data_IF_613506346420
#
_entry.id   IF_613506346420
#
_cell.length_a   1.000
_cell.length_b   1.000
_cell.length_c   1.000
_cell.angle_alpha   90.00
_cell.angle_beta   90.00
_cell.angle_gamma   90.00
#
_symmetry.space_group_name_H-M   'P 1'
#
loop_
_entity.id
_entity.type
_entity.pdbx_description
1 polymer ?
#
# COMPACT_ATOMS: atom_id res chain seq x y z
N UNK A 1 -7.27 20.69 10.87
CA UNK A 1 -7.38 19.99 9.39
C UNK A 1 -8.30 19.66 8.37
N UNK A 2 -8.85 20.31 7.33
CA UNK A 2 -9.86 19.99 6.42
C UNK A 2 -9.84 18.53 5.82
N UNK A 3 -10.85 17.93 5.65
CA UNK A 3 -11.21 17.07 4.67
C UNK A 3 -12.44 17.10 3.48
N UNK A 4 -11.70 16.31 2.15
CA UNK A 4 -12.51 16.42 1.09
C UNK A 4 -14.47 16.14 1.51
N UNK A 5 -15.33 16.51 1.21
CA UNK A 5 -16.37 16.00 0.61
C UNK A 5 -15.82 14.08 0.20
N UNK A 6 -16.94 13.84 0.97
CA UNK A 6 -17.36 11.64 1.06
C UNK A 6 -17.27 11.37 -0.94
N UNK A 7 -16.63 10.97 -1.42
CA UNK A 7 -16.42 10.30 -2.79
C UNK A 7 -16.38 9.04 -2.69
N UNK A 8 -16.89 7.95 -3.24
CA UNK A 8 -16.75 6.32 -3.52
C UNK A 8 -16.17 6.18 -5.10
N UNK A 9 -15.11 5.09 -4.97
CA UNK A 9 -15.31 4.58 -6.76
C UNK A 9 -16.03 3.66 -7.05
N UNK A 10 -17.47 3.90 -6.83
CA UNK A 10 -18.57 3.57 -7.22
C UNK A 10 -19.21 2.41 -6.76
N UNK A 11 -20.32 1.42 -7.69
CA UNK A 11 -21.81 0.74 -7.08
C UNK A 11 -20.55 -0.80 -6.96
N UNK A 12 -21.90 -1.78 -6.55
CA UNK A 12 -21.46 -3.43 -5.61
C UNK A 12 -20.36 -3.95 -7.34
N UNK A 13 -20.26 -3.46 -8.52
CA UNK A 13 -19.85 -3.95 -10.03
C UNK A 13 -18.75 -2.68 -9.87
N UNK A 14 -17.37 -2.81 -10.41
CA UNK A 14 -16.57 -1.57 -10.66
C UNK A 14 -16.61 -1.46 -12.15
N UNK A 15 -15.66 -0.18 -12.56
CA UNK A 15 -15.83 -0.26 -14.01
C UNK A 15 -14.30 -0.52 -13.99
N UNK A 16 -14.32 -1.76 -15.25
CA UNK A 16 -13.40 -2.42 -16.33
C UNK A 16 -13.55 -2.02 -17.56
N UNK A 17 -11.94 -1.75 -17.76
CA UNK A 17 -11.21 -1.76 -19.18
C UNK A 17 -10.31 -2.71 -19.11
N UNK A 18 -11.00 -3.60 -20.11
CA UNK A 18 -10.09 -5.30 -20.46
C UNK A 18 -9.86 -4.89 -21.98
N UNK A 19 -8.79 -5.08 -22.47
CA UNK A 19 -8.50 -5.32 -24.23
C UNK A 19 -8.83 -3.92 -24.90
N UNK A 20 -8.71 -3.39 -23.72
CA UNK A 20 -8.68 -1.58 -24.06
C UNK A 20 -10.01 -1.55 -24.33
N UNK A 21 -11.15 -1.97 -24.10
CA UNK A 21 -13.22 -1.23 -23.99
C UNK A 21 -13.06 -1.59 -22.81
N UNK A 22 -13.87 -0.41 -22.29
CA UNK A 22 -15.06 -0.38 -21.25
C UNK A 22 -15.73 -1.75 -21.32
N UNK A 23 -16.12 -2.82 -20.08
CA UNK A 23 -17.01 -3.92 -19.77
C UNK A 23 -18.34 -3.36 -19.88
N UNK A 24 -19.39 -3.69 -20.52
CA UNK A 24 -20.72 -3.32 -20.44
C UNK A 24 -21.18 -4.16 -18.58
N UNK A 25 -21.57 -3.27 -18.43
CA UNK A 25 -21.97 -3.44 -16.52
C UNK A 25 -22.34 -4.47 -15.75
N UNK A 26 -23.95 -5.51 -17.21
CA UNK A 26 -23.74 -6.66 -16.92
C UNK A 26 -22.60 -7.56 -17.00
N UNK A 27 -21.49 -7.24 -17.87
CA UNK A 27 -20.36 -8.50 -18.16
C UNK A 27 -20.21 -8.63 -16.79
N UNK A 28 -19.79 -7.02 -16.44
CA UNK A 28 -18.54 -6.75 -15.21
C UNK A 28 -19.62 -7.72 -13.84
N UNK A 29 -20.69 -7.50 -13.64
CA UNK A 29 -21.31 -7.85 -12.84
C UNK A 29 -21.53 -9.54 -12.69
N UNK A 30 -21.10 -9.68 -13.64
CA UNK A 30 -21.27 -11.67 -14.01
C UNK A 30 -20.19 -12.06 -13.40
N UNK A 31 -19.24 -11.11 -13.89
CA UNK A 31 -17.32 -11.80 -13.19
C UNK A 31 -17.53 -11.67 -12.03
N UNK A 32 -17.95 -10.69 -11.05
CA UNK A 32 -18.37 -10.46 -9.94
C UNK A 32 -18.76 -11.45 -9.38
N UNK A 33 -20.41 -12.17 -9.82
CA UNK A 33 -21.00 -13.04 -9.51
C UNK A 33 -20.11 -14.26 -9.50
N UNK A 34 -19.32 -14.69 -10.69
CA UNK A 34 -18.67 -15.74 -10.68
C UNK A 34 -17.24 -16.02 -9.26
N UNK A 35 -17.03 -14.93 -9.17
CA UNK A 35 -15.76 -15.06 -7.96
C UNK A 35 -16.26 -15.39 -6.84
N UNK A 36 -17.59 -14.36 -6.57
CA UNK A 36 -18.31 -14.71 -4.98
C UNK A 36 -18.84 -15.91 -5.15
N UNK A 37 -19.27 -16.65 -6.32
CA UNK A 37 -19.74 -18.23 -6.47
C UNK A 37 -18.41 -18.78 -6.41
N UNK A 38 -17.43 -19.07 -6.44
CA UNK A 38 -16.13 -19.56 -6.87
C UNK A 38 -15.51 -19.68 -5.06
N UNK A 39 -15.62 -18.62 -4.21
CA UNK A 39 -15.09 -18.20 -3.24
C UNK A 39 -16.41 -19.29 -2.28
N UNK A 40 -17.66 -18.97 -2.27
CA UNK A 40 -18.17 -19.95 -1.52
C UNK A 40 -18.50 -21.73 -1.72
N UNK A 41 -17.93 -22.01 -3.08
CA UNK A 41 -17.55 -23.97 -3.35
C UNK A 41 -16.20 -23.95 -3.17
N UNK A 42 -14.87 -22.90 -3.28
CA UNK A 42 -13.50 -23.18 -2.73
C UNK A 42 -13.43 -22.63 -2.18
N UNK A 43 -13.73 -22.95 -0.62
CA UNK A 43 -13.53 -21.54 0.33
C UNK A 43 -11.51 -21.38 0.30
N UNK A 44 -11.25 -20.37 0.68
CA UNK A 44 -9.93 -20.18 0.68
C UNK A 44 -9.70 -20.64 2.20
N UNK A 45 -8.16 -21.38 1.83
CA UNK A 45 -7.66 -22.22 3.24
C UNK A 45 -7.08 -21.43 4.19
N UNK A 46 -6.68 -21.83 4.93
CA UNK A 46 -5.20 -20.98 5.98
C UNK A 46 -3.93 -21.43 5.54
N UNK A 47 -3.30 -20.13 5.01
CA UNK A 47 -1.72 -20.35 4.73
C UNK A 47 -2.03 -20.28 2.95
N UNK A 48 -3.35 -20.33 2.19
CA UNK A 48 -3.29 -20.22 1.40
C UNK A 48 -2.80 -18.99 0.42
N UNK A 49 -2.40 -18.53 -0.49
CA UNK A 49 -2.30 -17.80 -1.24
C UNK A 49 -3.17 -17.23 -2.17
N UNK A 50 -3.74 -16.23 -2.90
CA UNK A 50 -4.49 -15.76 -3.98
C UNK A 50 -3.95 -16.44 -5.09
N UNK A 51 -2.87 -16.92 -5.92
CA UNK A 51 -2.00 -17.55 -6.66
C UNK A 51 -2.67 -19.02 -6.40
N UNK A 52 -2.12 -19.34 -5.29
CA UNK A 52 -3.08 -21.10 -5.11
C UNK A 52 -4.48 -21.21 -5.00
N UNK A 53 -5.20 -20.35 -4.54
CA UNK A 53 -6.49 -20.25 -4.65
C UNK A 53 -7.12 -20.31 -6.22
N UNK A 54 -6.94 -19.49 -7.23
CA UNK A 54 -7.22 -19.14 -8.38
C UNK A 54 -6.75 -20.74 -9.26
N UNK A 55 -5.68 -21.40 -8.96
CA UNK A 55 -5.83 -23.12 -9.78
C UNK A 55 -6.56 -24.04 -8.97
N UNK A 56 -6.70 -23.63 -7.90
CA UNK A 56 -7.95 -24.71 -7.46
C UNK A 56 -9.43 -23.98 -7.79
N UNK A 57 -9.79 -22.93 -7.49
CA UNK A 57 -11.04 -22.56 -8.04
C UNK A 57 -11.24 -22.47 -9.60
N UNK A 58 -10.63 -22.33 -10.40
CA UNK A 58 -10.62 -22.46 -11.91
C UNK A 58 -11.64 -21.79 -12.64
N UNK A 59 -11.51 -20.83 -12.13
CA UNK A 59 -12.44 -19.58 -12.65
C UNK A 59 -11.87 -19.21 -13.76
N UNK A 60 -13.25 -18.41 -14.55
CA UNK A 60 -12.72 -17.54 -15.99
C UNK A 60 -11.48 -16.90 -16.05
N UNK A 61 -10.54 -17.17 -17.31
CA UNK A 61 -9.74 -15.90 -17.64
C UNK A 61 -10.29 -14.49 -17.08
N UNK A 62 -11.11 -14.09 -17.60
CA UNK A 62 -11.72 -12.36 -17.25
C UNK A 62 -11.75 -12.13 -15.77
N UNK A 63 -12.36 -13.46 -14.71
CA UNK A 63 -12.34 -13.59 -13.49
C UNK A 63 -11.51 -12.91 -13.11
N UNK A 64 -10.53 -14.14 -12.99
CA UNK A 64 -8.99 -14.20 -13.17
C UNK A 64 -8.32 -12.86 -13.34
N UNK A 65 -8.38 -12.15 -13.72
CA UNK A 65 -7.86 -10.66 -14.55
C UNK A 65 -8.17 -9.52 -13.67
N UNK A 66 -9.67 -9.92 -13.25
CA UNK A 66 -10.61 -9.06 -12.77
C UNK A 66 -10.24 -9.04 -11.06
N UNK A 67 -9.72 -10.56 -10.96
CA UNK A 67 -9.05 -10.69 -9.34
C UNK A 67 -7.89 -10.09 -8.82
N UNK A 68 -6.92 -10.37 -9.64
CA UNK A 68 -5.46 -9.84 -9.94
C UNK A 68 -5.44 -8.50 -9.74
N UNK A 69 -6.42 -7.79 -10.29
CA UNK A 69 -6.49 -6.34 -10.37
C UNK A 69 -6.82 -5.98 -9.29
N UNK A 70 -7.62 -6.40 -8.59
CA UNK A 70 -8.27 -5.93 -7.59
C UNK A 70 -7.30 -6.20 -6.19
N UNK A 71 -6.78 -7.65 -6.12
CA UNK A 71 -6.07 -8.30 -4.79
C UNK A 71 -4.54 -7.72 -4.73
N UNK A 72 -4.57 -6.86 -6.40
CA UNK A 72 -3.25 -6.37 -5.52
C UNK A 72 -3.14 -4.87 -5.43
N UNK A 73 -4.45 -4.61 -5.94
CA UNK A 73 -4.71 -2.76 -5.72
C UNK A 73 -4.58 -2.99 -4.22
N UNK A 74 -5.17 -3.98 -3.25
CA UNK A 74 -5.26 -3.81 -2.18
C UNK A 74 -4.81 -5.32 -1.44
N UNK A 75 -3.81 -5.38 -0.82
CA UNK A 75 -2.97 -4.91 -0.41
C UNK A 75 -1.94 -3.85 -1.19
N UNK A 76 -1.35 -3.46 -2.21
CA UNK A 76 -0.59 -3.85 -3.06
C UNK A 76 0.47 -4.51 -2.60
N UNK A 77 0.22 -5.96 -3.08
CA UNK A 77 0.83 -7.23 -3.06
C UNK A 77 0.76 -8.17 -4.17
N UNK A 78 1.73 -9.23 -4.47
CA UNK A 78 1.99 -10.00 -5.87
C UNK A 78 0.51 -11.29 -4.94
N UNK A 79 0.24 -11.76 -6.10
CA UNK A 79 -0.32 -12.46 -5.99
C UNK A 79 -0.28 -13.81 -5.27
N UNK A 80 1.00 -14.62 -5.28
CA UNK A 80 1.59 -15.51 -4.54
C UNK A 80 2.05 -15.23 -3.11
N UNK A 81 1.70 -13.96 -2.49
CA UNK A 81 1.99 -13.85 -1.11
C UNK A 81 0.59 -13.15 -0.10
N UNK A 82 -0.58 -12.39 -1.00
CA UNK A 82 -1.53 -12.14 -1.05
C UNK A 82 -2.25 -13.15 -0.28
N UNK A 83 -2.82 -13.05 0.39
CA UNK A 83 -3.26 -14.19 1.12
C UNK A 83 -5.42 -14.45 0.88
N UNK A 84 -5.31 -15.37 0.92
CA UNK A 84 -6.45 -15.83 0.36
C UNK A 84 -7.48 -15.69 1.12
N UNK A 85 -7.44 -15.59 2.50
CA UNK A 85 -8.71 -15.77 3.54
C UNK A 85 -9.20 -13.94 3.58
N UNK A 86 -8.10 -13.27 2.99
CA UNK A 86 -8.60 -11.80 2.89
C UNK A 86 -8.97 -11.57 1.37
N UNK A 87 -9.20 -12.41 0.32
CA UNK A 87 -10.50 -12.32 -0.54
C UNK A 87 -11.35 -11.59 -0.26
N UNK A 88 -11.11 -9.87 -0.27
CA UNK A 88 -12.51 -9.28 0.42
C UNK A 88 -13.43 -10.16 0.74
N UNK A 89 -13.95 -10.04 1.74
CA UNK A 89 -15.23 -11.05 2.47
C UNK A 89 -16.16 -10.93 1.71
N UNK A 90 -16.55 -9.88 0.92
CA UNK A 90 -17.23 -9.35 0.43
C UNK A 90 -17.74 -8.64 -1.22
N UNK A 91 -16.32 -8.47 -2.03
CA UNK A 91 -15.70 -7.43 -2.86
C UNK A 91 -16.45 -6.09 -2.40
N UNK A 92 -16.34 -5.69 -1.24
CA UNK A 92 -17.10 -4.81 -0.75
C UNK A 92 -16.18 -3.38 -1.49
N UNK A 93 -16.60 -2.83 -2.45
CA UNK A 93 -15.93 -1.17 -2.36
C UNK A 93 -16.39 -0.57 -0.92
N UNK A 94 -15.35 0.59 -0.84
CA UNK A 94 -15.59 1.16 0.06
C UNK A 94 -16.82 2.29 0.41
N UNK A 95 -17.63 2.43 1.23
CA UNK A 95 -18.69 3.35 0.60
C UNK A 95 -18.50 4.69 0.59
N UNK A 96 -17.03 5.13 1.14
CA UNK A 96 -16.92 6.81 1.29
C UNK A 96 -16.04 6.63 1.78
N UNK A 97 -14.80 7.20 0.87
CA UNK A 97 -13.13 7.62 1.42
C UNK A 97 -13.34 9.40 1.40
N UNK A 98 -12.38 9.89 1.95
CA UNK A 98 -11.99 11.20 2.18
C UNK A 98 -10.49 11.56 2.36
N UNK A 99 -10.56 12.49 1.66
CA UNK A 99 -8.70 13.15 1.41
C UNK A 99 -8.51 14.35 2.39
N UNK A 100 -7.36 14.23 3.09
CA UNK A 100 -6.87 15.83 3.54
C UNK A 100 -6.92 16.54 2.51
N UNK A 101 -7.35 17.79 2.59
CA UNK A 101 -7.68 18.68 1.46
C UNK A 101 -6.31 19.21 1.66
N UNK A 102 -5.25 19.60 0.43
CA UNK A 102 -4.30 20.27 0.15
C UNK A 102 -2.53 18.72 0.31
N UNK A 103 -2.91 17.63 1.09
CA UNK A 103 -2.44 16.47 0.97
C UNK A 103 -2.19 15.70 1.86
N UNK A 104 -1.80 14.57 1.75
CA UNK A 104 -1.61 13.51 3.01
C UNK A 104 -0.35 13.99 3.73
N UNK A 105 0.53 14.23 3.56
CA UNK A 105 1.87 15.25 4.07
C UNK A 105 1.64 16.37 5.21
N UNK A 106 0.47 16.80 5.33
CA UNK A 106 -0.14 17.71 6.04
C UNK A 106 -0.33 17.40 7.55
N UNK A 107 -0.57 16.06 7.70
CA UNK A 107 -0.42 15.35 8.59
C UNK A 107 0.72 15.28 9.64
N UNK A 108 1.48 14.84 9.08
CA UNK A 108 3.08 14.54 9.77
C UNK A 108 3.57 15.70 9.49
N UNK A 109 3.56 16.94 8.98
CA UNK A 109 4.30 18.19 8.89
C UNK A 109 3.64 18.65 10.27
N UNK A 110 2.40 18.87 10.55
CA UNK A 110 1.30 19.04 11.81
C UNK A 110 1.84 19.19 12.74
N UNK A 111 2.04 17.62 13.16
CA UNK A 111 2.44 16.98 13.97
C UNK A 111 4.23 17.34 14.40
N UNK A 112 5.42 17.28 13.33
CA UNK A 112 6.36 17.46 13.26
C UNK A 112 6.55 19.00 14.10
N UNK A 113 5.93 20.14 13.61
CA UNK A 113 5.84 21.49 14.02
C UNK A 113 5.59 21.73 16.11
N UNK A 114 5.70 20.55 16.53
CA UNK A 114 5.41 20.57 17.79
C UNK A 114 6.49 19.52 18.64
N UNK A 115 7.52 19.27 17.94
CA UNK A 115 8.77 18.31 18.60
C UNK A 115 9.69 18.75 18.17
N UNK A 116 10.95 18.63 18.52
CA UNK A 116 12.32 18.75 17.95
C UNK A 116 12.30 17.70 16.77
N UNK A 117 12.67 18.15 14.87
CA UNK A 117 12.96 16.81 14.27
C UNK A 117 14.25 17.28 13.57
N UNK A 118 15.17 16.48 13.57
CA UNK A 118 16.21 16.54 13.05
C UNK A 118 15.94 15.50 11.77
N UNK A 119 16.37 16.37 10.23
CA UNK A 119 16.47 15.95 8.80
C UNK A 119 17.91 15.30 8.93
N UNK A 120 17.32 14.91 7.71
CA UNK A 120 19.21 14.16 7.46
C UNK A 120 19.93 13.62 8.12
N UNK A 121 19.21 12.70 9.09
CA UNK A 121 20.13 12.35 10.32
C UNK A 121 19.51 10.35 10.06
N UNK A 122 20.64 10.13 9.21
CA UNK A 122 20.63 8.79 8.67
C UNK A 122 20.73 7.70 10.34
N UNK A 123 20.03 7.03 10.66
CA UNK A 123 20.74 5.96 12.05
C UNK A 123 21.08 5.06 11.43
N UNK A 124 22.19 4.69 12.22
CA UNK A 124 22.96 3.50 11.38
C UNK A 124 23.30 2.44 12.50
N UNK A 125 22.96 2.89 14.01
CA UNK A 125 23.44 1.89 14.87
C UNK A 125 22.22 2.24 15.94
N UNK A 126 21.49 1.02 16.88
CA UNK A 126 21.01 1.82 17.91
C UNK A 126 21.68 0.55 19.00
N UNK A 127 22.52 1.31 19.65
CA UNK A 127 22.78 0.64 20.86
C UNK A 127 21.81 1.05 21.97
N UNK A 128 21.89 -0.21 22.96
CA UNK A 128 21.28 -0.08 24.07
C UNK A 128 21.31 -1.55 25.15
N UNK A 129 21.07 -0.70 26.53
CA UNK A 129 21.33 -1.49 28.19
C UNK A 129 20.80 -1.31 29.10
N UNK A 130 20.77 -1.59 29.95
CA UNK A 130 20.19 -1.90 31.33
C UNK A 130 20.37 0.12 31.72
N UNK A 131 21.09 1.20 31.07
CA UNK A 131 21.54 2.40 31.46
C UNK A 131 20.72 3.33 30.58
N UNK A 132 20.44 2.69 29.51
CA UNK A 132 19.93 4.02 28.67
C UNK A 132 20.23 3.46 26.85
N UNK A 133 19.81 4.06 25.87
CA UNK A 133 20.13 4.11 24.68
C UNK A 133 20.99 5.17 24.43
N UNK A 134 21.64 4.34 23.04
CA UNK A 134 22.94 5.09 21.77
C UNK A 134 22.02 5.16 20.41
N UNK A 135 21.70 6.26 19.80
CA UNK A 135 21.64 6.19 18.04
C UNK A 135 22.51 7.32 17.95
N UNK A 136 23.47 6.04 16.70
CA UNK A 136 24.25 6.83 16.32
C UNK A 136 24.02 6.72 14.83
N UNK A 137 24.13 8.06 13.85
CA UNK A 137 24.03 8.59 12.73
C UNK A 137 24.71 8.58 12.20
N UNK A 138 25.18 9.00 10.65
CA UNK A 138 26.10 9.94 9.64
C UNK A 138 26.86 10.94 10.56
N UNK A 139 26.36 11.30 11.22
CA UNK A 139 26.77 12.50 11.45
C UNK A 139 26.99 13.33 12.95
N UNK A 140 26.34 12.02 13.79
CA UNK A 140 26.46 12.68 15.66
C UNK A 140 25.88 11.81 16.13
N UNK A 141 25.87 11.39 17.74
CA UNK A 141 25.40 10.47 18.28
C UNK A 141 24.49 10.89 19.52
N UNK A 142 23.43 10.59 19.45
CA UNK A 142 22.21 10.97 20.56
C UNK A 142 22.08 9.98 21.90
N UNK A 143 21.66 10.53 22.80
CA UNK A 143 21.80 9.89 24.24
C UNK A 143 20.06 9.49 24.78
N UNK A 144 19.97 8.74 25.10
CA UNK A 144 18.16 8.69 25.89
C UNK A 144 18.36 7.61 26.66
N UNK A 145 17.17 7.54 27.45
CA UNK A 145 16.63 6.96 28.04
C UNK A 145 15.85 5.48 27.51
N UNK A 146 14.58 6.05 26.78
CA UNK A 146 14.15 5.44 25.53
C UNK A 146 14.41 5.22 24.39
N UNK A 147 14.15 4.50 22.99
CA UNK A 147 14.06 4.62 22.01
C UNK A 147 12.63 4.06 21.17
N UNK A 148 12.10 4.74 20.27
CA UNK A 148 10.81 4.54 19.51
C UNK A 148 11.67 4.24 17.95
N UNK A 149 11.46 2.95 17.84
CA UNK A 149 12.06 2.47 16.36
C UNK A 149 10.55 2.55 15.56
N UNK A 150 10.57 3.34 14.66
CA UNK A 150 9.24 3.77 13.58
C UNK A 150 9.51 3.79 12.12
N UNK A 151 10.70 3.40 11.57
CA UNK A 151 10.96 2.83 10.52
C UNK A 151 10.21 1.60 9.66
N UNK A 152 10.30 1.68 8.63
CA UNK A 152 9.27 0.37 7.55
C UNK A 152 10.43 -0.97 8.48
N UNK A 153 9.43 -2.23 8.28
CA UNK A 153 9.90 -2.97 9.00
C UNK A 153 10.77 -3.87 8.29
N UNK A 154 10.87 -3.48 6.53
CA UNK A 154 12.14 -4.25 6.20
C UNK A 154 13.65 -2.97 6.62
N UNK A 155 13.37 -2.17 6.95
CA UNK A 155 14.48 -1.37 7.51
C UNK A 155 14.97 -1.59 8.67
N UNK A 156 13.95 -2.25 9.62
CA UNK A 156 14.39 -2.57 10.93
C UNK A 156 15.49 -3.98 10.88
N UNK A 157 15.07 -4.27 9.95
CA UNK A 157 15.97 -5.92 9.60
C UNK A 157 17.74 -5.03 8.69
N UNK A 158 17.67 -3.49 8.42
CA UNK A 158 18.72 -3.07 7.84
C UNK A 158 19.57 -2.28 9.06
N UNK A 159 18.74 -1.65 10.33
CA UNK A 159 19.04 -1.18 11.08
C UNK A 159 20.17 -2.36 11.90
N UNK A 160 21.46 -1.41 12.55
CA UNK A 160 22.58 -2.09 12.96
C UNK A 160 21.92 -2.27 14.99
N UNK A 161 21.86 -3.34 15.49
CA UNK A 161 21.49 -3.71 17.02
C UNK A 161 22.53 -3.84 17.73
N UNK A 162 22.92 -2.96 19.07
CA UNK A 162 23.98 -3.30 19.92
C UNK A 162 23.62 -3.53 21.34
N UNK A 163 23.08 -4.24 22.08
CA UNK A 163 23.29 -5.80 21.69
C UNK A 163 22.21 -6.07 20.37
N UNK A 164 22.37 -6.96 19.94
CA UNK A 164 21.85 -7.76 18.77
C UNK A 164 20.26 -8.04 19.03
N UNK A 165 19.43 -8.14 18.04
CA UNK A 165 17.79 -8.60 18.72
C UNK A 165 17.73 -9.16 19.00
N UNK A 166 17.14 -10.26 19.75
CA UNK A 166 16.47 -11.51 19.73
C UNK A 166 16.17 -12.22 18.49
N UNK A 167 16.57 -13.77 18.95
CA UNK A 167 16.41 -14.64 17.57
C UNK A 167 15.00 -14.85 17.07
N UNK A 168 14.12 -14.47 17.93
CA UNK A 168 12.63 -14.43 17.69
C UNK A 168 11.73 -13.58 16.97
N UNK A 169 12.60 -12.46 17.62
CA UNK A 169 12.31 -10.56 16.80
C UNK A 169 13.09 -10.98 15.02
N UNK A 170 14.00 -11.54 15.14
CA UNK A 170 15.23 -11.31 13.93
C UNK A 170 13.75 -12.12 12.95
N UNK A 171 13.42 -13.67 13.45
CA UNK A 171 12.74 -13.99 12.26
C UNK A 171 11.35 -13.52 11.96
N UNK A 172 10.34 -13.31 12.90
CA UNK A 172 9.65 -12.25 12.83
C UNK A 172 9.59 -11.31 11.90
N UNK A 173 10.83 -10.33 11.88
CA UNK A 173 10.62 -9.95 10.68
C UNK A 173 11.10 -9.98 9.42
N UNK A 174 12.12 -11.34 9.01
CA UNK A 174 11.94 -11.73 7.96
C UNK A 174 11.33 -12.95 6.86
N UNK A 175 10.63 -13.05 8.40
CA UNK A 175 9.01 -13.77 7.62
C UNK A 175 8.40 -13.33 7.11
N UNK A 176 7.68 -11.98 7.55
CA UNK A 176 6.96 -10.79 7.62
C UNK A 176 7.40 -10.94 5.71
N UNK A 177 5.75 -10.95 5.32
CA UNK A 177 5.75 -10.00 3.72
C UNK A 177 5.19 -8.95 3.83
N UNK A 178 5.87 -8.49 2.40
CA UNK A 178 5.38 -6.89 2.31
C UNK A 178 4.82 -6.45 1.12
N UNK A 179 3.73 -5.70 0.53
CA UNK A 179 4.35 -5.50 -0.38
C UNK A 179 4.65 -4.49 -1.83
N UNK A 180 4.70 -4.57 -2.64
CA UNK A 180 5.54 -3.68 -4.15
C UNK A 180 4.46 -2.50 -4.85
N UNK A 181 4.67 -1.71 -4.62
CA UNK A 181 3.88 -0.78 -5.86
C UNK A 181 5.01 0.81 -6.46
N UNK A 182 4.48 1.09 -7.56
CA UNK A 182 5.36 1.91 -8.48
C UNK A 182 4.07 3.19 -8.64
N UNK A 183 3.77 4.15 -7.53
CA UNK A 183 2.66 4.95 -7.65
C UNK A 183 3.26 5.96 -9.18
N UNK A 184 2.33 6.40 -9.98
CA UNK A 184 2.29 7.00 -11.26
C UNK A 184 1.32 8.15 -10.80
N UNK A 185 1.71 9.72 -11.72
CA UNK A 185 0.65 10.92 -11.62
C UNK A 185 1.07 11.31 -13.51
N UNK A 186 -0.27 11.55 -13.83
CA UNK A 186 0.12 11.77 -15.13
C UNK A 186 -1.05 13.28 -15.51
N UNK A 187 -0.48 14.29 -16.19
CA UNK A 187 -1.41 15.28 -16.91
C UNK A 187 -1.87 14.91 -18.21
N UNK A 188 -3.12 15.08 -18.76
CA UNK A 188 -3.29 15.30 -19.80
C UNK A 188 -3.60 16.54 -20.38
N UNK A 189 -3.90 16.63 -21.60
CA UNK A 189 -4.46 17.59 -22.00
C UNK A 189 -5.72 17.91 -22.44
N UNK A 190 -6.96 16.38 -22.48
CA UNK A 190 -7.95 16.03 -22.52
C UNK A 190 -9.21 15.53 -21.96
N UNK A 191 -9.31 16.59 -20.91
CA UNK A 191 -10.09 16.32 -20.03
C UNK A 191 -11.28 15.69 -19.79
N UNK A 192 -12.19 15.78 -20.86
CA UNK A 192 -13.30 15.39 -21.25
C UNK A 192 -13.08 13.96 -21.48
N UNK A 193 -12.20 13.67 -22.67
CA UNK A 193 -12.52 12.63 -22.86
C UNK A 193 -11.79 11.37 -22.23
N UNK A 194 -11.02 11.73 -21.43
CA UNK A 194 -10.55 10.77 -20.13
C UNK A 194 -11.33 10.69 -19.51
N UNK A 195 -12.60 11.72 -18.78
CA UNK A 195 -13.26 11.62 -17.90
C UNK A 195 -14.17 10.66 -18.30
N UNK A 196 -15.08 10.51 -19.65
CA UNK A 196 -15.81 9.92 -20.45
C UNK A 196 -15.43 8.71 -20.28
N UNK A 197 -13.90 8.63 -20.56
CA UNK A 197 -13.26 6.76 -20.90
C UNK A 197 -13.20 6.33 -19.70
N UNK A 198 -12.89 6.95 -17.93
CA UNK A 198 -12.11 6.19 -16.75
C UNK A 198 -13.65 6.42 -15.58
N UNK A 199 -14.24 7.74 -15.99
CA UNK A 199 -15.22 7.92 -14.69
C UNK A 199 -14.48 8.59 -13.62
N UNK A 200 -14.60 7.81 -12.37
CA UNK A 200 -14.03 8.35 -11.14
C UNK A 200 -13.06 7.61 -11.24
N UNK A 201 -12.56 6.47 -11.76
CA UNK A 201 -11.66 5.51 -11.81
C UNK A 201 -12.02 4.19 -12.24
N UNK A 202 -11.14 3.65 -12.87
CA UNK A 202 -11.46 2.22 -13.15
C UNK A 202 -10.40 1.09 -13.20
N UNK A 203 -10.36 -0.34 -13.00
CA UNK A 203 -9.57 -1.48 -13.18
C UNK A 203 -9.28 -1.48 -14.60
N UNK A 204 -7.86 -1.90 -14.76
CA UNK A 204 -7.48 -2.46 -16.10
C UNK A 204 -6.78 -3.62 -16.44
N UNK A 205 -6.63 -4.38 -17.44
CA UNK A 205 -6.03 -5.93 -17.41
C UNK A 205 -4.09 -5.51 -18.08
N UNK A 206 -3.91 -4.04 -18.12
CA UNK A 206 -2.65 -3.29 -18.89
C UNK A 206 -1.97 -2.51 -17.27
N UNK A 207 -1.17 -2.62 -17.44
CA UNK A 207 -0.29 -1.38 -16.32
C UNK A 207 -1.01 -0.17 -16.30
N UNK A 208 -1.39 0.45 -15.60
CA UNK A 208 -1.34 -0.09 -13.93
C UNK A 208 -2.16 -0.63 -13.57
N UNK A 209 -3.30 -1.30 -13.93
CA UNK A 209 -3.68 -2.10 -13.15
C UNK A 209 -5.25 -1.19 -12.61
N UNK A 210 -4.49 -0.06 -12.29
CA UNK A 210 -5.95 0.43 -11.74
C UNK A 210 -5.19 2.18 -12.00
N UNK A 211 -6.85 3.12 -12.80
CA UNK A 211 -6.41 4.18 -12.44
C UNK A 211 -7.67 4.95 -11.71
N UNK A 212 -7.42 6.27 -11.45
CA UNK A 212 -8.18 7.57 -10.83
C UNK A 212 -8.17 8.81 -11.31
N UNK A 213 -9.71 9.19 -11.59
CA UNK A 213 -9.01 10.61 -11.77
C UNK A 213 -9.17 11.77 -10.40
N UNK A 214 -8.21 12.16 -10.14
CA UNK A 214 -7.35 13.58 -9.13
C UNK A 214 -7.75 14.89 -9.11
N UNK A 215 -8.40 15.43 -10.33
CA UNK A 215 -8.64 16.37 -10.91
C UNK A 215 -10.12 17.36 -10.64
N UNK A 216 -10.83 16.21 -9.98
CA UNK A 216 -12.28 16.61 -9.56
C UNK A 216 -13.11 17.95 -9.07
N UNK A 217 -11.93 18.17 -8.09
CA UNK A 217 -12.03 19.51 -7.74
C UNK A 217 -11.56 20.79 -8.56
N UNK A 218 -10.90 20.30 -9.44
CA UNK A 218 -10.10 21.92 -10.19
C UNK A 218 -10.85 21.80 -11.71
N UNK A 219 -11.12 23.45 -11.78
CA UNK A 219 -11.30 23.58 -13.16
C UNK A 219 -10.33 23.55 -14.70
N UNK A 220 -10.66 23.95 -15.24
CA UNK A 220 -9.80 24.06 -16.54
C UNK A 220 -9.95 22.68 -17.65
N UNK A 221 -9.01 22.71 -18.76
CA UNK A 221 -9.30 21.90 -19.73
C UNK A 221 -8.60 20.44 -19.80
N UNK A 222 -7.55 20.18 -18.86
CA UNK A 222 -6.64 19.39 -18.03
C UNK A 222 -7.30 18.76 -17.13
N UNK A 223 -6.39 17.25 -17.03
CA UNK A 223 -6.82 16.28 -15.97
C UNK A 223 -5.43 15.34 -15.49
N UNK A 224 -5.53 15.00 -14.15
CA UNK A 224 -4.62 14.21 -13.44
C UNK A 224 -5.29 13.12 -13.48
N UNK A 225 -4.73 12.04 -13.49
CA UNK A 225 -4.66 10.78 -13.89
C UNK A 225 -3.37 10.14 -12.74
N UNK A 226 -3.89 9.21 -11.76
CA UNK A 226 -2.99 8.56 -10.74
C UNK A 226 -3.12 7.06 -11.44
N UNK A 227 -2.47 6.42 -11.63
CA UNK A 227 -2.14 4.74 -11.47
C UNK A 227 -1.48 4.47 -10.32
N UNK A 228 -1.69 2.97 -9.83
CA UNK A 228 -0.91 2.31 -8.93
C UNK A 228 -0.38 0.73 -9.38
N UNK A 229 0.72 0.30 -9.82
CA UNK A 229 1.24 -0.59 -10.45
C UNK A 229 1.99 -1.28 -9.20
N UNK A 230 1.10 -2.35 -9.07
CA UNK A 230 1.71 -3.10 -7.73
C UNK A 230 1.25 -4.94 -8.06
N UNK A 231 1.77 -5.33 -7.32
CA UNK A 231 1.85 -6.85 -6.99
C UNK A 231 3.03 -6.95 -7.86
N UNK A 232 2.11 -8.28 -8.85
CA UNK A 232 2.90 -8.72 -10.10
C UNK A 232 2.62 -7.82 -11.32
N UNK A 233 2.30 -7.00 -11.44
CA UNK A 233 2.21 -5.77 -11.90
C UNK A 233 3.49 -4.67 -12.03
N UNK A 234 4.02 -4.75 -11.08
CA UNK A 234 5.07 -3.52 -10.58
C UNK A 234 5.92 -3.55 -11.56
N UNK A 235 6.25 -2.40 -11.99
CA UNK A 235 7.30 -2.47 -13.21
C UNK A 235 9.02 -2.63 -12.98
N UNK A 236 9.23 -3.02 -12.19
CA UNK A 236 10.38 -3.08 -11.42
C UNK A 236 11.12 -3.30 -12.93
N UNK A 237 12.24 -2.55 -12.70
CA UNK A 237 13.72 -2.77 -13.76
C UNK A 237 13.51 -1.67 -15.01
N UNK A 238 12.05 -1.21 -14.99
CA UNK A 238 11.61 0.08 -16.41
C UNK A 238 12.35 1.04 -15.56
N UNK A 239 12.41 2.45 -16.89
CA UNK A 239 12.55 3.67 -16.80
C UNK A 239 11.34 4.11 -16.52
N UNK A 240 11.25 5.25 -15.78
CA UNK A 240 10.38 6.24 -15.70
C UNK A 240 9.47 6.43 -16.87
N UNK A 241 9.91 6.51 -17.47
CA UNK A 241 9.75 7.41 -19.22
C UNK A 241 8.90 5.91 -19.71
N UNK A 242 9.81 4.98 -20.02
CA UNK A 242 9.02 3.81 -20.46
C UNK A 242 7.37 3.14 -19.65
N UNK A 243 7.70 3.38 -18.24
CA UNK A 243 6.09 3.47 -17.40
C UNK A 243 5.77 4.46 -17.77
N UNK A 244 5.86 5.48 -17.83
CA UNK A 244 4.52 6.71 -18.42
C UNK A 244 4.14 6.45 -19.60
N UNK A 245 4.88 6.15 -20.86
CA UNK A 245 4.65 5.90 -22.38
C UNK A 245 3.72 4.53 -22.13
N UNK A 246 4.09 3.49 -21.30
CA UNK A 246 3.06 2.12 -21.25
C UNK A 246 1.45 2.94 -20.75
N UNK A 247 1.20 3.74 -19.89
CA UNK A 247 0.15 3.87 -19.52
C UNK A 247 -0.05 5.18 -20.59
N UNK A 248 0.58 5.96 -21.06
CA UNK A 248 -0.01 6.33 -21.95
C UNK A 248 -0.62 5.31 -23.06
N UNK A 249 0.04 4.61 -23.72
CA UNK A 249 -0.84 3.65 -24.15
C UNK A 249 -1.95 2.89 -24.28
N UNK A 250 -2.25 2.48 -22.75
CA UNK A 250 -3.47 2.25 -21.51
C UNK A 250 -4.41 3.08 -21.66
N UNK A 251 -4.04 4.29 -21.61
CA UNK A 251 -4.91 5.70 -21.71
C UNK A 251 -5.51 5.86 -23.14
N UNK A 252 -4.67 6.16 -24.00
CA UNK A 252 -5.18 6.33 -25.69
C UNK A 252 -5.81 5.41 -26.45
N UNK A 253 -5.57 4.02 -25.51
CA UNK A 253 -6.76 2.68 -25.72
C UNK A 253 -7.80 2.65 -25.40
N UNK A 254 -8.18 3.16 -24.16
CA UNK A 254 -9.41 3.02 -23.57
C UNK A 254 -10.05 4.83 -23.98
N UNK A 255 -9.38 5.49 -24.63
CA UNK A 255 -10.01 6.72 -24.93
C UNK A 255 -10.53 6.31 -26.81
N UNK A 256 -9.82 5.92 -27.24
CA UNK A 256 -9.71 4.93 -28.33
C UNK A 256 -9.31 6.26 -29.95
N UNK A 257 -7.75 6.96 -29.22
CA UNK A 257 -7.49 7.57 -29.95
C UNK A 257 -6.29 8.38 -29.26
N UNK A 258 -5.11 8.58 -29.81
CA UNK A 258 -3.59 9.33 -28.92
C UNK A 258 -4.42 10.48 -28.02
N UNK A 259 -3.59 10.60 -27.19
CA UNK A 259 -3.49 11.24 -26.09
C UNK A 259 -2.53 12.03 -25.91
N UNK A 260 -2.20 13.55 -25.16
CA UNK A 260 -1.02 14.42 -25.06
C UNK A 260 -0.88 14.32 -23.55
N UNK A 261 0.69 13.43 -23.32
CA UNK A 261 1.05 13.85 -22.04
C UNK A 261 1.30 15.25 -22.01
N UNK A 262 1.25 15.95 -20.96
CA UNK A 262 1.90 17.11 -20.36
C UNK A 262 2.79 17.09 -19.29
N UNK A 263 2.65 16.06 -18.57
CA UNK A 263 3.24 15.95 -17.70
C UNK A 263 3.24 14.73 -17.03
N UNK A 264 3.94 13.88 -16.11
CA UNK A 264 4.24 12.74 -15.51
C UNK A 264 5.12 12.67 -14.56
N UNK A 265 5.00 11.52 -13.26
CA UNK A 265 6.01 11.56 -12.45
C UNK A 265 5.78 10.14 -11.89
N UNK A 266 6.74 9.24 -11.84
CA UNK A 266 6.69 8.20 -11.45
C UNK A 266 7.37 8.07 -9.88
N UNK A 267 6.58 6.85 -8.82
CA UNK A 267 7.13 6.82 -7.87
C UNK A 267 7.08 5.16 -7.26
N UNK A 268 8.34 4.93 -7.65
CA UNK A 268 8.53 3.82 -6.40
C UNK A 268 8.85 3.60 -5.30
N UNK A 269 7.75 2.93 -4.62
CA UNK A 269 8.21 2.65 -2.96
C UNK A 269 8.73 0.85 -2.70
N UNK A 270 9.08 0.35 -3.86
CA UNK A 270 9.36 -0.84 -3.48
C UNK A 270 11.01 -0.33 -3.61
N UNK A 271 11.75 0.45 -4.24
CA UNK A 271 13.08 0.67 -4.57
C UNK A 271 13.16 2.32 -3.57
N UNK A 272 12.59 2.84 -2.99
CA UNK A 272 12.64 3.99 -2.16
C UNK A 272 13.86 3.15 -0.94
N UNK A 273 14.71 4.00 -0.77
CA UNK A 273 15.63 3.26 0.17
C UNK A 273 15.38 3.34 1.16
N UNK A 274 14.59 4.42 1.87
CA UNK A 274 13.63 4.76 3.06
C UNK A 274 12.66 4.01 3.05
N UNK A 275 11.77 3.36 2.18
CA UNK A 275 10.47 2.51 2.39
C UNK A 275 10.70 1.05 2.13
N UNK A 276 11.13 0.85 0.70
CA UNK A 276 11.67 -0.91 0.54
C UNK A 276 10.41 -1.63 0.19
N UNK A 277 9.42 -1.07 0.74
CA UNK A 277 7.77 -1.78 0.49
C UNK A 277 6.82 -0.63 0.61
N UNK A 278 5.73 -1.35 0.48
CA UNK A 278 4.20 -0.27 0.69
C UNK A 278 3.36 -0.60 1.83
N UNK A 279 3.05 -1.73 2.12
CA UNK A 279 2.53 -2.32 3.53
C UNK A 279 3.08 -3.50 4.04
N UNK A 280 3.01 -4.21 4.89
CA UNK A 280 3.05 -5.64 5.43
C UNK A 280 1.93 -6.70 4.21
N UNK A 281 1.90 -7.27 4.51
CA UNK A 281 1.28 -8.56 3.94
C UNK A 281 1.14 -10.20 4.78
N UNK A 282 0.45 -10.30 5.92
CA UNK A 282 1.06 -11.25 6.81
C UNK A 282 0.18 -12.21 5.57
N UNK A 283 -0.09 -13.93 6.66
CA UNK A 283 -0.57 -14.60 5.42
C UNK A 283 -1.02 -15.87 6.54
N UNK A 284 -2.27 -16.39 6.90
CA UNK A 284 -3.19 -17.11 7.97
C UNK A 284 -2.80 -16.25 9.04
N UNK A 285 -2.15 -17.21 10.24
CA UNK A 285 -2.39 -16.98 11.54
C UNK A 285 -0.75 -15.45 11.69
N UNK A 286 -0.03 -15.27 10.48
CA UNK A 286 1.00 -14.37 11.05
C UNK A 286 0.59 -13.15 12.09
N UNK A 287 -0.56 -12.84 11.53
CA UNK A 287 -1.28 -11.64 12.97
C UNK A 287 -1.15 -11.91 14.33
N UNK A 288 -1.44 -12.81 14.54
CA UNK A 288 -1.13 -13.06 15.99
C UNK A 288 -0.29 -13.53 15.93
N UNK A 289 0.89 -14.66 15.41
CA UNK A 289 1.65 -15.29 15.33
C UNK A 289 2.98 -14.78 15.39
N UNK A 290 3.69 -13.43 14.26
CA UNK A 290 4.24 -12.97 13.61
C UNK A 290 4.45 -11.46 14.38
N UNK A 291 3.70 -10.73 14.62
CA UNK A 291 3.06 -9.06 14.26
C UNK A 291 3.54 -8.49 15.84
N UNK A 292 3.25 -9.82 16.72
CA UNK A 292 3.02 -9.33 17.94
C UNK A 292 4.88 -9.62 18.64
N UNK A 293 5.48 -10.58 17.71
CA UNK A 293 7.24 -10.53 18.04
C UNK A 293 7.72 -9.10 17.52
N UNK A 294 7.22 -9.01 16.56
CA UNK A 294 7.81 -7.35 16.21
C UNK A 294 7.48 -6.50 16.61
N UNK A 295 6.28 -6.27 17.35
CA UNK A 295 5.68 -4.95 18.01
C UNK A 295 6.95 -4.84 19.50
N UNK A 296 7.00 -6.29 19.94
CA UNK A 296 7.14 -6.80 21.37
C UNK A 296 8.37 -5.25 21.85
N UNK A 297 8.31 -4.80 22.84
CA UNK A 297 9.25 -4.18 23.64
C UNK A 297 11.03 -4.79 24.03
N UNK A 298 11.57 -3.99 24.10
CA UNK A 298 13.34 -4.78 24.62
C UNK A 298 13.56 -4.32 25.71
N UNK A 299 13.54 -5.05 27.03
CA UNK A 299 14.76 -4.55 28.11
C UNK A 299 13.91 -3.18 28.45
N UNK A 300 12.93 -2.69 28.47
CA UNK A 300 12.05 -1.15 28.80
C UNK A 300 12.68 -0.22 28.14
N UNK A 301 13.74 -0.43 27.25
CA UNK A 301 14.30 0.62 26.44
C UNK A 301 14.10 1.01 24.68
N UNK A 302 13.32 -0.16 24.10
CA UNK A 302 13.56 0.04 22.96
C UNK A 302 12.04 -0.55 22.82
N UNK A 303 11.59 0.14 21.68
CA UNK A 303 10.10 -0.10 21.58
C UNK A 303 10.05 0.13 20.22
N UNK A 304 8.85 -0.69 19.42
CA UNK A 304 8.45 -0.57 17.89
C UNK A 304 7.18 0.05 17.18
N UNK A 305 7.07 0.94 16.64
CA UNK A 305 5.94 1.37 16.23
C UNK A 305 6.20 1.55 14.66
N UNK A 306 4.94 1.86 14.41
CA UNK A 306 4.89 1.71 12.67
C UNK A 306 3.46 0.73 12.50
N UNK A 307 3.36 0.88 11.00
CA UNK A 307 2.28 0.62 10.44
C UNK A 307 2.12 -1.55 10.76
N UNK A 308 3.23 -1.82 10.35
CA UNK A 308 3.72 -3.23 10.30
C UNK A 308 3.52 -3.54 11.45
N UNK A 309 3.22 -3.24 13.22
CA UNK A 309 3.09 -3.34 14.24
C UNK A 309 1.60 -3.51 14.96
N UNK A 310 0.52 -3.27 13.93
CA UNK A 310 -0.71 -3.03 14.37
C UNK A 310 -0.86 -4.16 13.86
N UNK A 311 -2.20 -5.23 14.65
CA UNK A 311 -2.63 -6.35 14.38
C UNK A 311 -4.03 -6.58 13.75
N UNK A 312 -4.55 -5.29 13.31
CA UNK A 312 -5.80 -5.28 12.47
C UNK A 312 -5.59 -6.44 11.13
N UNK A 313 -6.97 -6.56 10.58
CA UNK A 313 -7.44 -7.21 9.65
C UNK A 313 -7.18 -6.01 8.66
N UNK A 314 -7.37 -6.69 6.69
CA UNK A 314 -6.85 -5.59 6.46
C UNK A 314 -5.65 -4.75 5.92
N UNK A 315 -5.42 -3.90 5.13
CA UNK A 315 -4.81 -3.01 4.74
C UNK A 315 -4.20 -2.26 6.16
N UNK A 316 -2.67 -2.21 6.60
CA UNK A 316 -2.33 -1.88 7.73
C UNK A 316 -2.66 0.07 7.82
N UNK A 317 -2.13 0.67 6.67
CA UNK A 317 -2.20 1.65 6.05
C UNK A 317 -1.87 2.82 7.34
N UNK A 318 -2.14 4.25 7.48
CA UNK A 318 -2.07 5.17 7.92
C UNK A 318 -2.61 5.09 9.50
N UNK A 319 -3.90 4.51 9.37
CA UNK A 319 -4.62 4.38 10.41
C UNK A 319 -3.82 3.31 11.40
N UNK A 320 -2.99 1.90 11.14
CA UNK A 320 -2.09 1.35 11.81
C UNK A 320 -1.02 2.18 12.26
N UNK A 321 -0.05 2.61 11.47
CA UNK A 321 0.60 3.93 12.00
C UNK A 321 0.45 5.08 13.07
N UNK A 322 -0.76 5.15 13.47
CA UNK A 322 -1.54 6.31 14.02
C UNK A 322 -1.69 5.06 15.78
N UNK A 323 -2.66 4.06 15.03
CA UNK A 323 -2.56 2.90 16.32
C UNK A 323 -1.35 2.86 16.88
N UNK A 324 -0.41 2.35 16.65
CA UNK A 324 0.83 1.75 16.96
C UNK A 324 1.61 3.00 17.77
N UNK A 325 1.80 3.78 17.18
CA UNK A 325 2.37 5.41 17.52
C UNK A 325 1.22 5.50 19.15
N UNK A 326 0.13 5.84 19.07
CA UNK A 326 -0.48 5.79 20.59
C UNK A 326 -0.43 4.48 21.56
N UNK A 327 -0.57 3.13 21.04
CA UNK A 327 -0.14 2.56 21.77
C UNK A 327 1.64 2.22 22.70
N UNK A 328 2.65 2.35 21.64
CA UNK A 328 4.06 2.57 22.15
C UNK A 328 4.32 3.70 23.09
N UNK A 329 3.25 5.04 22.54
CA UNK A 329 2.91 6.45 23.20
C UNK A 329 2.97 5.52 24.99
N UNK A 330 1.74 4.85 25.43
CA UNK A 330 1.59 4.34 26.32
C UNK A 330 2.39 3.51 27.34
N UNK A 331 2.97 2.30 26.06
CA UNK A 331 3.87 1.37 26.96
C UNK A 331 5.25 2.42 27.45
N UNK A 332 5.68 3.06 26.66
CA UNK A 332 6.82 4.39 27.09
C UNK A 332 6.67 4.92 28.24
N UNK A 333 5.73 5.53 28.73
CA UNK A 333 4.71 5.86 29.87
C UNK A 333 4.78 5.25 30.84
N UNK A 334 3.92 3.52 30.31
CA UNK A 334 3.81 3.09 31.62
C UNK A 334 4.93 2.54 32.30
N UNK A 335 5.98 2.07 31.64
CA UNK A 335 7.59 1.80 32.19
C UNK A 335 8.33 2.75 32.76
N UNK A 336 7.71 4.13 32.74
CA UNK A 336 8.20 5.37 33.66
C UNK A 336 7.82 5.31 35.01
#
# INVERSE_FOLDING_TARGET
MELTEQFSLGTDVPDLIFGGRRLERDAAAELVTELRVAIRHTRPGHYESVAQWLRRARVSQPAELLLAAIAQSTPAAPLRIADAEELNVELSWGEGYRKIKGGNDRLPRALASKVDVRLNQPVRVVGWSATGVTVETDHETFHSDRVVVTVPGPLVSELGFAPVLPADKVRALLQLRYGNATRLVVQYSERDLIKQAIGSGCFTDRMPGFVMEQSVHQGGDKIVVSGLAAGDAEPSGLMDEEILDQVDATMSSVVGRPIKRLFGSVKSWTHDPWSRAVVRAPIGDQRDSVLPLIAAPLGGRLFFAGEHTDNRVGPGGMEGAIKSGYRVAREVMSEA
#
